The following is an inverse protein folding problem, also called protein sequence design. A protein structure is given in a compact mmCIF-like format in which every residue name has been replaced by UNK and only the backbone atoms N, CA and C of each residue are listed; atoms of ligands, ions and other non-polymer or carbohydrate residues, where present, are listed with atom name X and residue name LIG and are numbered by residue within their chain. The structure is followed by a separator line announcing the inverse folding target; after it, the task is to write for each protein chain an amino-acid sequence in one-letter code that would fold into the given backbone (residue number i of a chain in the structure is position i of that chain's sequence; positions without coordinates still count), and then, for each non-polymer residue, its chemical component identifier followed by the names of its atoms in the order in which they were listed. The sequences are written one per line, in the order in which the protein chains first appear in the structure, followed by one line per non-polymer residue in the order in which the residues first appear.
data_IF_467053855096
#
_entry.id   IF_467053855096
#
_cell.length_a   1.000
_cell.length_b   1.000
_cell.length_c   1.000
_cell.angle_alpha   90.00
_cell.angle_beta   90.00
_cell.angle_gamma   90.00
#
_symmetry.space_group_name_H-M   'P 1'
#
loop_
_entity.id
_entity.type
_entity.pdbx_description
1 polymer ?
#
# COMPACT_ATOMS: atom_id res chain seq x y z
N UNK A 1 -4.61 20.02 -16.90
CA UNK A 1 -5.54 18.81 -16.41
C UNK A 1 -4.33 17.20 -16.79
N UNK A 2 -3.75 17.11 -15.58
CA UNK A 2 -3.43 15.91 -15.02
C UNK A 2 -4.04 15.03 -15.77
N UNK A 3 -3.44 14.10 -17.53
CA UNK A 3 -3.77 13.13 -17.62
C UNK A 3 -4.07 12.01 -16.24
N UNK A 4 -5.00 11.81 -15.73
CA UNK A 4 -5.35 9.99 -15.36
C UNK A 4 -4.55 9.05 -15.94
N UNK A 5 -4.11 8.66 -15.12
CA UNK A 5 -2.90 7.14 -15.23
C UNK A 5 -4.35 6.37 -15.64
N UNK A 6 -4.41 5.57 -16.86
CA UNK A 6 -5.16 4.06 -16.88
C UNK A 6 -5.24 3.07 -16.23
N UNK A 7 -6.00 2.18 -15.80
CA UNK A 7 -6.78 1.29 -15.19
C UNK A 7 -5.07 0.37 -15.59
N UNK A 8 -5.04 0.21 -16.77
CA UNK A 8 -3.97 -0.85 -17.11
C UNK A 8 -2.76 -0.48 -16.73
N UNK A 9 -2.58 1.14 -16.91
CA UNK A 9 -1.50 1.49 -16.73
C UNK A 9 -0.94 0.71 -14.96
N UNK A 10 -2.16 1.44 -14.14
CA UNK A 10 -2.01 1.20 -12.48
C UNK A 10 -1.52 -0.27 -12.67
N UNK A 11 -2.52 -1.33 -13.47
CA UNK A 11 -1.94 -2.88 -13.24
C UNK A 11 -0.96 -3.19 -13.14
N UNK A 12 -0.15 -2.65 -14.24
CA UNK A 12 0.98 -3.03 -14.64
C UNK A 12 2.58 -2.45 -13.92
N UNK A 13 2.27 -1.14 -13.41
CA UNK A 13 3.25 -0.54 -12.59
C UNK A 13 3.13 -1.49 -11.07
N UNK A 14 1.98 -2.18 -10.73
CA UNK A 14 1.84 -2.71 -9.11
C UNK A 14 2.63 -3.90 -9.80
N UNK A 15 2.69 -4.87 -10.59
CA UNK A 15 3.13 -6.15 -11.13
C UNK A 15 4.40 -5.91 -11.12
N UNK A 16 5.00 -4.40 -11.89
CA UNK A 16 6.27 -4.42 -11.70
C UNK A 16 7.03 -4.38 -10.18
N UNK A 17 6.39 -3.56 -9.86
CA UNK A 17 6.44 -3.35 -8.16
C UNK A 17 6.55 -4.40 -6.97
N UNK A 18 5.55 -5.76 -7.54
CA UNK A 18 5.65 -6.40 -7.12
C UNK A 18 6.66 -7.76 -7.36
N UNK A 19 7.26 -7.65 -8.69
CA UNK A 19 7.77 -8.59 -9.47
C UNK A 19 9.86 -8.00 -8.50
N UNK A 20 9.81 -7.11 -8.30
CA UNK A 20 10.90 -6.40 -7.58
C UNK A 20 10.59 -6.65 -5.77
N UNK A 21 9.70 -7.49 -5.38
CA UNK A 21 9.64 -8.07 -3.80
C UNK A 21 9.23 -6.83 -3.08
N UNK A 22 8.07 -5.91 -3.42
CA UNK A 22 7.26 -5.09 -2.73
C UNK A 22 6.00 -6.03 -2.51
N UNK A 23 5.02 -5.82 -1.31
CA UNK A 23 4.14 -7.06 -1.21
C UNK A 23 3.17 -6.57 -0.50
N UNK A 24 3.75 -5.01 0.04
CA UNK A 24 2.69 -3.93 0.92
C UNK A 24 2.49 -2.76 0.18
N UNK A 25 0.99 -1.85 0.19
CA UNK A 25 0.51 -1.09 -0.40
C UNK A 25 -0.53 -0.82 0.82
N UNK A 26 -0.31 0.72 1.52
CA UNK A 26 -0.40 1.50 2.22
C UNK A 26 -1.91 2.05 1.64
N UNK A 27 -2.79 2.03 2.09
CA UNK A 27 -4.17 2.82 1.74
C UNK A 27 -4.51 4.13 2.41
N UNK A 28 -3.88 4.75 2.93
CA UNK A 28 -4.01 6.37 3.15
C UNK A 28 -3.14 6.91 2.17
N UNK A 29 -1.63 6.77 1.24
CA UNK A 29 -1.18 7.59 0.88
C UNK A 29 -1.21 6.18 -1.07
N UNK A 30 -1.08 5.37 -0.97
CA UNK A 30 -0.36 4.54 -1.86
C UNK A 30 0.48 4.11 -1.53
N UNK A 31 1.52 4.30 -1.41
CA UNK A 31 2.90 4.18 -1.12
C UNK A 31 3.10 2.98 -0.82
N UNK A 32 3.88 1.65 -2.05
CA UNK A 32 4.08 0.50 -2.35
C UNK A 32 5.38 0.24 -1.17
N UNK A 33 5.99 -0.69 -0.30
CA UNK A 33 6.91 -1.07 0.61
C UNK A 33 7.07 -2.68 0.27
N UNK A 34 8.16 -2.84 0.56
CA UNK A 34 8.75 -4.20 0.24
C UNK A 34 8.27 -5.37 1.89
N UNK A 35 8.52 -4.39 2.84
CA UNK A 35 8.12 -4.65 4.30
C UNK A 35 7.42 -3.38 5.10
N UNK A 36 6.44 -3.77 5.53
CA UNK A 36 5.74 -2.59 6.42
C UNK A 36 6.78 -2.05 7.37
N UNK A 37 6.57 -0.78 7.10
CA UNK A 37 7.49 0.26 7.98
C UNK A 37 7.01 0.20 9.55
N UNK A 38 7.85 0.03 10.58
CA UNK A 38 7.42 0.38 12.00
C UNK A 38 8.02 1.54 12.65
N UNK A 39 6.86 1.81 13.77
CA UNK A 39 6.96 3.21 14.12
C UNK A 39 6.77 2.59 15.55
N UNK A 40 7.78 3.53 16.47
CA UNK A 40 7.82 3.23 17.93
C UNK A 40 6.77 3.44 18.47
N UNK A 41 5.37 3.22 18.89
CA UNK A 41 4.50 3.91 19.76
C UNK A 41 4.61 3.70 21.02
N UNK A 42 4.74 5.00 21.88
CA UNK A 42 4.61 5.08 23.04
C UNK A 42 3.59 5.39 23.62
N UNK A 43 2.62 4.49 24.11
CA UNK A 43 1.10 4.92 24.58
C UNK A 43 1.08 4.59 26.39
N UNK A 44 1.84 4.68 27.11
CA UNK A 44 2.61 5.39 28.43
C UNK A 44 2.35 3.63 29.42
N UNK A 45 2.82 2.20 28.57
CA UNK A 45 2.81 1.36 28.98
C UNK A 45 4.01 0.45 28.94
N UNK A 46 4.87 1.36 28.27
CA UNK A 46 6.35 1.03 27.76
C UNK A 46 6.17 0.48 26.08
N UNK A 47 6.70 1.51 25.50
CA UNK A 47 6.92 1.52 23.75
C UNK A 47 6.57 0.31 23.34
N UNK A 48 5.81 -0.05 22.43
CA UNK A 48 5.58 -1.14 21.37
C UNK A 48 6.01 -0.51 19.85
N UNK A 49 6.43 -1.63 18.68
CA UNK A 49 6.64 -1.21 17.69
C UNK A 49 5.16 -1.73 17.02
N UNK A 50 4.66 -0.64 16.16
CA UNK A 50 3.48 -0.93 15.15
C UNK A 50 3.57 -0.29 13.76
N UNK A 51 3.27 -1.28 12.77
CA UNK A 51 3.09 -1.01 11.41
C UNK A 51 2.53 0.15 11.04
N UNK A 52 2.98 1.21 10.69
CA UNK A 52 2.95 2.31 10.09
C UNK A 52 3.73 2.98 9.63
N UNK A 53 2.82 3.37 8.06
CA UNK A 53 3.49 4.40 7.06
C UNK A 53 3.98 5.26 7.75
N UNK A 54 4.42 6.21 6.63
CA UNK A 54 4.91 7.87 7.03
C UNK A 54 4.05 8.82 6.53
N UNK A 55 3.09 8.47 6.32
CA UNK A 55 1.65 9.27 5.74
C UNK A 55 0.98 9.25 7.21
N UNK A 56 1.11 8.78 8.51
CA UNK A 56 0.43 8.55 9.78
C UNK A 56 -0.45 6.99 9.86
N UNK A 57 -0.77 6.42 8.54
CA UNK A 57 -1.68 5.29 8.20
C UNK A 57 -1.15 3.81 8.98
N UNK A 58 -1.89 3.29 9.25
CA UNK A 58 -1.67 1.96 10.24
C UNK A 58 -2.10 0.84 9.17
N UNK A 59 -3.19 1.42 8.03
CA UNK A 59 -3.61 0.33 7.38
C UNK A 59 -2.81 -0.30 5.86
N UNK A 60 -2.37 -1.22 5.88
CA UNK A 60 -1.72 -2.03 4.79
C UNK A 60 -2.76 -2.72 4.37
N UNK A 61 -2.31 -2.84 3.14
CA UNK A 61 -2.89 -4.25 2.22
C UNK A 61 -2.44 -4.69 1.25
N UNK A 62 -1.91 -6.58 1.14
CA UNK A 62 -1.20 -6.79 -0.22
C UNK A 62 -1.04 -6.30 -0.93
N UNK A 63 0.08 -6.38 -1.82
CA UNK A 63 -0.42 -5.50 -3.81
C UNK A 63 -0.87 -6.90 -4.38
N UNK A 64 -1.33 -8.15 -4.19
CA UNK A 64 -1.80 -8.99 -4.89
C UNK A 64 -2.96 -8.71 -4.45
N UNK A 65 -3.80 -8.29 -2.95
CA UNK A 65 -4.96 -8.13 -2.59
C UNK A 65 -5.30 -6.42 -3.90
N UNK A 66 -5.01 -5.69 -3.97
CA UNK A 66 -4.37 -4.23 -4.33
C UNK A 66 -5.02 -4.79 -5.99
N UNK A 67 -4.07 -5.33 -6.53
CA UNK A 67 -4.35 -5.82 -8.31
C UNK A 67 -5.84 -6.63 -7.84
N UNK A 68 -5.92 -7.79 -7.43
CA UNK A 68 -7.29 -8.27 -7.21
C UNK A 68 -8.53 -6.68 -7.44
N UNK A 69 -8.55 -6.53 -6.47
CA UNK A 69 -9.86 -5.34 -6.27
C UNK A 69 -9.72 -4.42 -7.44
N UNK A 70 -8.20 -3.82 -7.85
CA UNK A 70 -8.37 -2.68 -9.43
C UNK A 70 -9.13 -3.84 -10.51
N UNK A 71 -8.22 -5.19 -10.59
CA UNK A 71 -8.91 -6.08 -11.80
C UNK A 71 -10.44 -6.21 -12.08
N UNK A 72 -10.98 -6.52 -10.29
CA UNK A 72 -12.63 -6.57 -10.10
C UNK A 72 -13.64 -5.43 -10.10
N UNK A 73 -12.99 -4.46 -9.44
CA UNK A 73 -13.80 -3.09 -9.74
C UNK A 73 -14.77 -2.82 -10.97
N UNK A 74 -15.88 -3.70 -11.02
CA UNK A 74 -16.97 -2.88 -11.93
C UNK A 74 -17.10 -1.40 -11.84
N UNK A 75 -16.66 -0.66 -12.59
CA UNK A 75 -17.15 1.09 -12.39
C UNK A 75 -19.14 1.18 -12.14
N UNK A 76 -19.57 0.95 -11.09
CA UNK A 76 -20.91 1.73 -10.93
C UNK A 76 -20.59 2.85 -11.80
#
# INVERSE_FOLDING_TARGET
MSKGITREEQLNHLRELKARGNNYVCLGCNTVYMKKPQEEVNDGHGGHYMDMCRCGSDLFVTVDRMIKHISERVTD
#
